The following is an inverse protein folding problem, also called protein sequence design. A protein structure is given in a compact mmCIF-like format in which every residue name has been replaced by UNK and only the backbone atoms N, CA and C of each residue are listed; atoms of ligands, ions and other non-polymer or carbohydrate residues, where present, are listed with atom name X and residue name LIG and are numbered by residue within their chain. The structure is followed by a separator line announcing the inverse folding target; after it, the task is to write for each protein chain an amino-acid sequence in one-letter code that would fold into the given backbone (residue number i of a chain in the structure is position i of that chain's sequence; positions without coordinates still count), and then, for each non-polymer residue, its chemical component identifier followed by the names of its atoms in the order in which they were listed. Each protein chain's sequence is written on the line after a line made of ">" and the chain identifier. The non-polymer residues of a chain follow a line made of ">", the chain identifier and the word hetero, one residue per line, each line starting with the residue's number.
data_IF_399846173742
#
_entry.id   IF_399846173742
#
_cell.length_a   1.000
_cell.length_b   1.000
_cell.length_c   1.000
_cell.angle_alpha   90.00
_cell.angle_beta   90.00
_cell.angle_gamma   90.00
#
_symmetry.space_group_name_H-M   'P 1'
#
loop_
_entity.id
_entity.type
_entity.pdbx_description
1 polymer ?
#
# COMPACT_ATOMS: atom_id res chain seq x y z
N UNK A 1 -24.27 38.63 -39.30
CA UNK A 1 -23.11 37.93 -38.83
C UNK A 1 -21.94 39.14 -37.44
N UNK A 2 -21.88 38.05 -36.92
CA UNK A 2 -21.16 39.06 -35.03
C UNK A 2 -20.67 37.68 -35.06
N UNK A 3 -19.08 38.08 -35.21
CA UNK A 3 -17.75 37.16 -34.93
C UNK A 3 -17.40 37.68 -33.39
N UNK A 4 -18.02 36.41 -32.67
CA UNK A 4 -17.31 36.24 -31.42
C UNK A 4 -16.36 35.82 -31.36
N UNK A 5 -15.12 35.39 -31.19
CA UNK A 5 -14.44 34.77 -30.36
C UNK A 5 -14.31 34.29 -28.73
N UNK A 6 -14.91 33.40 -28.84
CA UNK A 6 -14.70 32.82 -27.19
C UNK A 6 -13.60 32.70 -26.57
N UNK A 7 -13.03 33.97 -26.32
CA UNK A 7 -11.58 33.23 -24.97
C UNK A 7 -11.58 32.06 -24.48
N UNK A 8 -10.32 31.22 -25.26
CA UNK A 8 -10.11 30.69 -24.40
C UNK A 8 -9.53 30.39 -22.67
N UNK A 9 -10.88 29.75 -22.40
CA UNK A 9 -10.81 30.41 -21.00
C UNK A 9 -10.08 28.79 -20.21
N UNK A 10 -8.73 29.20 -20.17
CA UNK A 10 -8.01 28.25 -19.57
C UNK A 10 -8.74 27.71 -17.99
N UNK A 11 -9.67 26.86 -17.92
CA UNK A 11 -9.88 26.04 -16.77
C UNK A 11 -8.89 25.34 -16.74
N UNK A 12 -8.80 26.64 -15.04
CA UNK A 12 -7.37 26.18 -14.33
C UNK A 12 -7.30 24.20 -13.95
N UNK A 13 -6.56 23.74 -14.92
CA UNK A 13 -6.03 22.75 -14.62
C UNK A 13 -5.10 23.46 -12.89
N UNK A 14 -5.77 23.49 -12.50
CA UNK A 14 -5.16 23.14 -10.72
C UNK A 14 -5.35 21.89 -10.83
N UNK A 15 -4.59 21.00 -11.03
CA UNK A 15 -4.68 19.29 -10.53
C UNK A 15 -4.14 19.58 -9.32
N UNK A 16 -4.93 18.97 -8.58
CA UNK A 16 -4.23 18.59 -6.91
C UNK A 16 -3.19 17.68 -6.69
N UNK A 17 -2.05 18.84 -6.50
CA UNK A 17 -0.54 18.45 -6.78
C UNK A 17 -0.22 18.61 -5.19
N UNK A 18 -0.61 18.35 -3.91
CA UNK A 18 -0.02 18.42 -2.41
C UNK A 18 -0.01 17.67 -1.54
N UNK A 19 -0.83 16.44 -2.26
CA UNK A 19 -0.42 15.32 -1.14
C UNK A 19 0.89 14.65 -0.92
N UNK A 20 1.44 15.13 -1.25
CA UNK A 20 3.07 14.28 -1.78
C UNK A 20 3.83 15.15 -1.08
N UNK A 21 3.94 15.21 0.84
CA UNK A 21 5.16 15.73 1.32
C UNK A 21 5.70 15.04 2.25
N UNK A 22 7.00 15.00 2.42
CA UNK A 22 7.89 13.99 3.17
C UNK A 22 6.67 13.24 4.25
N UNK A 23 6.42 14.27 5.34
CA UNK A 23 5.22 14.19 6.48
C UNK A 23 4.52 12.46 5.70
N UNK A 24 3.98 12.89 4.81
CA UNK A 24 2.65 11.95 4.34
C UNK A 24 3.03 10.64 4.15
N UNK A 25 4.35 10.17 3.53
CA UNK A 25 5.13 9.25 3.01
C UNK A 25 5.31 8.90 4.70
N UNK A 26 6.04 9.59 5.65
CA UNK A 26 6.90 8.99 6.99
C UNK A 26 5.40 8.81 7.63
N UNK A 27 4.41 9.42 7.86
CA UNK A 27 3.13 8.55 8.36
C UNK A 27 2.81 7.25 7.66
N UNK A 28 2.85 7.29 6.25
CA UNK A 28 2.41 5.92 5.80
C UNK A 28 3.30 4.84 5.81
N UNK A 29 4.48 5.03 5.43
CA UNK A 29 5.89 3.91 5.87
C UNK A 29 5.59 3.51 7.44
N UNK A 30 5.57 3.95 8.43
CA UNK A 30 4.81 4.20 9.80
C UNK A 30 3.92 3.15 9.86
N UNK A 31 2.60 3.41 9.05
CA UNK A 31 1.38 2.86 9.18
C UNK A 31 1.76 1.04 8.61
N UNK A 32 2.06 1.10 7.78
CA UNK A 32 3.00 -0.01 7.59
C UNK A 32 4.21 -1.07 8.21
N UNK A 33 4.48 -0.11 8.42
CA UNK A 33 5.51 -1.09 9.61
C UNK A 33 4.81 -1.50 10.71
N UNK A 34 3.99 -0.76 11.27
CA UNK A 34 3.00 -1.04 12.30
C UNK A 34 1.99 -2.92 11.86
N UNK A 35 1.30 -2.41 10.48
CA UNK A 35 0.85 -3.33 10.60
C UNK A 35 1.72 -4.65 10.53
N UNK A 36 2.86 -4.67 9.21
CA UNK A 36 3.56 -5.85 9.45
C UNK A 36 3.91 -6.41 10.73
N UNK A 37 4.76 -5.52 11.39
CA UNK A 37 4.89 -6.06 12.78
C UNK A 37 3.74 -7.36 13.50
N UNK A 38 1.87 -6.47 13.61
CA UNK A 38 1.16 -7.05 13.85
C UNK A 38 0.87 -8.26 13.50
N UNK A 39 1.08 -8.48 11.94
CA UNK A 39 1.07 -9.65 11.31
C UNK A 39 1.45 -10.43 11.56
N UNK A 40 3.25 -9.80 11.80
CA UNK A 40 4.34 -11.55 11.91
C UNK A 40 4.37 -12.17 13.18
N UNK A 41 3.94 -10.67 14.58
CA UNK A 41 3.26 -11.30 15.61
C UNK A 41 2.32 -11.80 16.21
N UNK A 42 1.48 -12.10 15.18
CA UNK A 42 0.27 -12.64 15.32
C UNK A 42 0.45 -14.52 15.50
N UNK A 43 0.50 -15.22 16.60
CA UNK A 43 0.67 -16.46 17.00
C UNK A 43 -0.57 -17.24 15.72
N UNK A 44 -1.15 -16.68 15.98
CA UNK A 44 -2.71 -17.62 15.04
C UNK A 44 -3.06 -17.79 13.29
N UNK A 45 -3.49 -18.48 13.16
CA UNK A 45 -3.74 -18.75 11.66
C UNK A 45 -2.65 -18.85 10.72
N UNK A 46 -1.47 -18.69 10.77
CA UNK A 46 -0.71 -19.34 9.81
C UNK A 46 -0.65 -20.81 8.95
N UNK A 47 -0.53 -20.97 8.12
CA UNK A 47 -0.47 -22.24 7.29
C UNK A 47 0.96 -22.58 6.65
N UNK A 48 1.34 -23.76 7.18
CA UNK A 48 3.12 -23.99 6.78
C UNK A 48 2.71 -24.64 4.66
N UNK A 49 3.31 -23.74 4.08
CA UNK A 49 3.34 -24.01 2.82
C UNK A 49 4.69 -24.56 2.09
N UNK A 50 5.67 -24.54 2.44
CA UNK A 50 6.35 -24.91 2.47
C UNK A 50 8.04 -25.44 3.54
N UNK A 51 8.57 -26.22 3.61
CA UNK A 51 9.87 -26.26 3.92
C UNK A 51 11.16 -27.04 3.48
N UNK A 52 12.46 -26.09 3.58
CA UNK A 52 13.63 -26.38 2.89
C UNK A 52 14.02 -27.59 3.39
N UNK A 53 15.16 -28.04 2.66
CA UNK A 53 16.01 -28.94 3.47
C UNK A 53 17.14 -28.44 4.02
N UNK A 54 17.35 -27.23 4.21
CA UNK A 54 18.48 -26.44 5.15
C UNK A 54 16.96 -26.62 6.51
N UNK A 55 15.99 -26.49 6.43
CA UNK A 55 15.02 -25.81 7.74
C UNK A 55 14.48 -24.70 7.38
N UNK A 56 14.74 -23.86 5.92
CA UNK A 56 13.85 -22.58 6.28
C UNK A 56 12.52 -23.36 5.76
N UNK A 57 11.32 -22.56 6.16
CA UNK A 57 10.03 -22.38 5.97
C UNK A 57 9.14 -21.01 5.70
N UNK A 58 8.32 -21.86 4.66
CA UNK A 58 7.17 -20.38 3.73
C UNK A 58 5.82 -20.81 4.59
N UNK A 59 5.67 -20.00 5.34
CA UNK A 59 3.95 -20.12 5.80
C UNK A 59 2.84 -18.58 5.17
N UNK A 60 1.70 -19.06 5.09
CA UNK A 60 0.81 -18.29 4.45
C UNK A 60 -0.32 -18.10 5.18
N UNK A 61 -1.15 -17.14 5.56
CA UNK A 61 -1.94 -16.26 6.07
C UNK A 61 -3.06 -15.05 5.09
N UNK A 62 -4.27 -15.04 5.68
CA UNK A 62 -5.35 -14.66 4.82
C UNK A 62 -5.24 -13.36 6.19
N UNK A 63 -5.25 -12.20 5.67
CA UNK A 63 -5.21 -10.98 6.44
C UNK A 63 -6.78 -10.19 5.73
N UNK A 64 -7.43 -9.37 6.52
CA UNK A 64 -8.45 -8.70 5.79
C UNK A 64 -8.15 -7.54 5.67
N UNK A 65 -8.10 -7.10 4.49
CA UNK A 65 -7.68 -5.75 3.48
C UNK A 65 -6.65 -6.34 2.92
N UNK A 66 -5.82 -7.21 2.94
CA UNK A 66 -4.35 -7.10 2.21
C UNK A 66 -4.43 -8.30 1.35
N UNK A 67 -5.44 -9.75 2.11
CA UNK A 67 -5.53 -11.03 1.22
C UNK A 67 -4.22 -12.06 1.64
N UNK A 68 -4.05 -12.74 0.63
CA UNK A 68 -3.11 -13.77 1.28
C UNK A 68 -1.44 -12.72 1.27
N UNK A 69 -0.75 -13.25 2.16
CA UNK A 69 0.57 -13.20 3.17
C UNK A 69 1.11 -13.86 3.21
N UNK A 70 2.77 -13.79 2.91
CA UNK A 70 3.54 -14.90 3.24
C UNK A 70 4.72 -14.33 4.47
N UNK A 71 5.10 -15.32 5.57
CA UNK A 71 6.28 -15.31 6.07
C UNK A 71 6.97 -16.23 5.74
N UNK A 72 8.56 -15.67 5.62
CA UNK A 72 9.65 -16.96 5.53
C UNK A 72 10.46 -16.61 6.62
N UNK A 73 10.60 -17.75 7.16
CA UNK A 73 11.42 -17.71 8.51
C UNK A 73 12.44 -19.09 8.04
#
# INVERSE_FOLDING_TARGET
>A
MRFFTRVFERSSEEENKSEFTDEAYFKKAKGFLETAWDIVNSTDNWKLEKKTANGDTVESKIVPGLGTVFKAE
#
